data_IF_514996822842
#
_entry.id   IF_514996822842
#
_cell.length_a   1.000
_cell.length_b   1.000
_cell.length_c   1.000
_cell.angle_alpha   90.00
_cell.angle_beta   90.00
_cell.angle_gamma   90.00
#
_symmetry.space_group_name_H-M   'P 1'
#
loop_
_entity.id
_entity.type
_entity.pdbx_description
1 polymer ?
#
# COMPACT_ATOMS: atom_id res chain seq x y z
N UNK A 1 -3.12 10.90 -2.17
CA UNK A 1 -2.73 9.25 -2.03
C UNK A 1 -3.72 8.39 -2.89
N UNK A 2 -3.31 7.84 -3.51
CA UNK A 2 -4.13 6.89 -4.08
C UNK A 2 -4.08 5.53 -3.79
N UNK A 3 -5.03 4.78 -2.75
CA UNK A 3 -5.44 3.17 -2.80
C UNK A 3 -6.09 2.61 -3.35
N UNK A 4 -5.60 1.19 -3.50
CA UNK A 4 -6.38 0.58 -3.64
C UNK A 4 -6.03 -1.54 -3.66
N UNK A 5 -7.43 -2.01 -3.45
CA UNK A 5 -7.25 -3.75 -2.66
C UNK A 5 -7.65 -4.26 -4.24
N UNK A 6 -6.73 -4.99 -4.54
CA UNK A 6 -7.30 -6.51 -5.59
C UNK A 6 -7.63 -7.72 -5.25
N UNK A 7 -8.55 -8.33 -5.64
CA UNK A 7 -8.51 -9.80 -5.08
C UNK A 7 -8.29 -10.85 -6.50
N UNK A 8 -7.40 -11.61 -5.95
CA UNK A 8 -6.64 -12.63 -7.76
C UNK A 8 -7.66 -13.98 -7.04
N UNK A 9 -7.26 -14.75 -7.86
CA UNK A 9 -8.23 -16.18 -8.29
C UNK A 9 -9.86 -15.94 -8.00
N UNK A 10 -10.89 -14.43 -8.42
CA UNK A 10 -11.75 -14.95 -8.67
C UNK A 10 -12.34 -16.03 -9.92
N UNK A 11 -13.34 -16.96 -9.46
CA UNK A 11 -14.00 -17.91 -10.44
C UNK A 11 -14.12 -17.48 -11.81
N UNK A 12 -13.76 -18.03 -12.25
CA UNK A 12 -13.39 -17.48 -14.38
C UNK A 12 -12.03 -16.87 -14.45
N UNK A 13 -11.12 -16.43 -13.45
CA UNK A 13 -9.85 -16.01 -13.66
C UNK A 13 -9.10 -16.65 -14.60
N UNK A 14 -8.19 -15.96 -15.90
CA UNK A 14 -7.66 -17.07 -16.40
C UNK A 14 -5.82 -15.91 -16.59
N UNK A 15 -5.02 -16.46 -16.88
CA UNK A 15 -3.96 -16.33 -16.51
C UNK A 15 -3.49 -14.87 -17.28
N UNK A 16 -4.42 -14.60 -18.00
CA UNK A 16 -4.40 -13.12 -19.04
C UNK A 16 -4.58 -12.08 -18.02
N UNK A 17 -6.28 -12.28 -17.30
CA UNK A 17 -6.74 -11.65 -16.75
C UNK A 17 -5.42 -11.32 -15.34
N UNK A 18 -4.66 -12.44 -15.04
CA UNK A 18 -3.79 -11.93 -13.84
C UNK A 18 -2.48 -11.22 -14.25
N UNK A 19 -2.05 -11.34 -16.04
CA UNK A 19 -1.09 -10.48 -16.33
C UNK A 19 -1.41 -9.43 -16.55
N UNK A 20 -2.71 -8.97 -16.71
CA UNK A 20 -3.19 -7.12 -17.11
C UNK A 20 -3.52 -6.78 -15.97
N UNK A 21 -3.78 -7.24 -14.18
CA UNK A 21 -3.74 -6.78 -13.70
C UNK A 21 -2.17 -6.60 -12.80
N UNK A 22 -1.16 -7.34 -12.99
CA UNK A 22 0.19 -7.28 -12.61
C UNK A 22 0.56 -5.86 -13.32
N UNK A 23 0.38 -5.95 -14.80
CA UNK A 23 0.89 -4.49 -15.44
C UNK A 23 0.15 -3.21 -15.08
N UNK A 24 -1.10 -3.52 -14.66
CA UNK A 24 -1.79 -2.42 -14.20
C UNK A 24 -1.27 -1.51 -13.17
N UNK A 25 -0.57 -2.53 -11.63
CA UNK A 25 -0.24 -2.07 -10.97
C UNK A 25 1.47 -1.62 -10.75
N UNK A 26 2.07 -2.34 -12.22
CA UNK A 26 3.19 -1.64 -12.26
C UNK A 26 2.81 -0.11 -12.96
N UNK A 27 1.81 0.10 -13.86
CA UNK A 27 1.81 1.79 -14.53
C UNK A 27 1.08 2.57 -13.37
N UNK A 28 0.17 2.10 -12.66
CA UNK A 28 -0.44 3.12 -11.48
C UNK A 28 0.04 3.92 -11.14
N UNK A 29 0.99 3.44 -10.62
CA UNK A 29 2.02 4.56 -9.13
C UNK A 29 0.88 4.53 -8.13
N UNK A 30 0.26 3.51 -7.72
CA UNK A 30 0.05 3.91 -6.39
C UNK A 30 0.49 3.80 -5.36
N UNK A 31 0.00 4.99 -4.45
CA UNK A 31 0.69 4.90 -2.62
C UNK A 31 0.23 3.96 -2.06
N UNK A 32 -0.80 3.13 -1.68
CA UNK A 32 -0.47 1.72 -1.28
C UNK A 32 -1.44 0.69 -1.84
N UNK A 33 -1.52 -0.31 -2.22
CA UNK A 33 -2.28 -1.66 -2.91
C UNK A 33 -2.00 -2.63 -1.56
N UNK A 34 -3.48 -3.21 -1.59
CA UNK A 34 -4.11 -4.19 -0.83
C UNK A 34 -3.78 -5.72 -1.79
N UNK A 35 -3.42 -6.67 -2.00
CA UNK A 35 -3.48 -7.90 -2.54
C UNK A 35 -4.11 -9.49 -1.49
N UNK A 36 -5.04 -9.58 -1.82
CA UNK A 36 -6.17 -10.76 -1.33
C UNK A 36 -6.49 -11.99 -2.37
N UNK A 37 -6.17 -12.84 -1.75
CA UNK A 37 -6.71 -13.99 -2.60
C UNK A 37 -8.13 -14.32 -2.47
N UNK A 38 -8.95 -14.83 -3.71
CA UNK A 38 -10.59 -15.07 -3.90
C UNK A 38 -10.99 -16.44 -2.50
N UNK A 39 -11.74 -16.21 -1.69
CA UNK A 39 -12.69 -16.98 -0.57
C UNK A 39 -13.89 -17.27 -0.47
N UNK A 40 -14.31 -18.31 -0.78
CA UNK A 40 -15.92 -18.76 -0.72
C UNK A 40 -16.52 -17.91 0.47
N UNK A 41 -17.53 -16.92 0.26
CA UNK A 41 -17.92 -16.29 1.41
C UNK A 41 -19.89 -17.13 1.24
N UNK A 42 -20.19 -17.17 2.57
CA UNK A 42 -21.72 -17.93 2.33
C UNK A 42 -22.90 -16.52 1.98
N UNK A 43 -23.78 -16.93 1.15
CA UNK A 43 -24.81 -15.56 1.31
C UNK A 43 -24.15 -14.97 0.11
N UNK A 44 -23.23 -15.42 -0.79
CA UNK A 44 -22.55 -14.50 -2.18
C UNK A 44 -23.32 -15.17 -3.44
N UNK A 45 -23.34 -14.76 -4.46
CA UNK A 45 -23.43 -15.44 -5.58
C UNK A 45 -22.40 -15.65 -6.00
N UNK A 46 -21.14 -15.17 -6.14
CA UNK A 46 -19.88 -16.00 -6.35
C UNK A 46 -19.48 -17.46 -5.51
N UNK A 47 -20.37 -17.61 -4.77
CA UNK A 47 -20.35 -19.23 -3.66
C UNK A 47 -20.65 -20.06 -5.40
N UNK A 48 -21.71 -19.63 -5.90
CA UNK A 48 -22.31 -21.04 -6.44
C UNK A 48 -21.55 -20.30 -8.54
N UNK A 49 -20.96 -19.68 -8.66
CA UNK A 49 -19.88 -19.90 -9.90
C UNK A 49 -19.34 -21.13 -9.93
N UNK A 50 -18.92 -21.44 -11.16
CA UNK A 50 -18.30 -22.52 -11.57
C UNK A 50 -16.93 -21.89 -12.13
N UNK A 51 -15.77 -22.67 -12.27
CA UNK A 51 -14.73 -22.79 -12.93
C UNK A 51 -13.59 -21.56 -12.08
N UNK A 52 -14.09 -22.28 -10.81
CA UNK A 52 -13.10 -22.07 -9.85
C UNK A 52 -11.67 -22.22 -9.67
N UNK A 53 -10.97 -21.17 -9.34
CA UNK A 53 -9.37 -21.32 -9.42
C UNK A 53 -8.72 -21.97 -8.07
N UNK A 54 -7.87 -23.08 -8.67
CA UNK A 54 -6.90 -23.87 -7.77
C UNK A 54 -6.80 -23.16 -6.32
N UNK A 55 -6.39 -23.19 -5.52
CA UNK A 55 -6.44 -22.91 -3.91
C UNK A 55 -4.65 -22.64 -3.98
N UNK A 56 -4.02 -23.31 -4.65
CA UNK A 56 -2.36 -23.22 -4.73
C UNK A 56 -2.24 -22.07 -5.84
N UNK A 57 -2.78 -22.26 -6.91
CA UNK A 57 -2.42 -21.26 -7.57
C UNK A 57 -3.14 -19.73 -7.11
N UNK A 58 -4.09 -20.03 -5.97
CA UNK A 58 -4.56 -18.88 -5.92
C UNK A 58 -3.33 -18.05 -4.97
N UNK A 59 -3.08 -19.12 -4.39
CA UNK A 59 -1.62 -18.83 -3.26
C UNK A 59 -0.71 -18.22 -4.16
N UNK A 60 0.07 -18.82 -4.99
CA UNK A 60 1.02 -18.87 -5.91
C UNK A 60 0.35 -17.10 -6.24
N UNK A 61 -0.54 -16.36 -6.81
CA UNK A 61 -0.80 -15.74 -7.24
C UNK A 61 -0.55 -13.85 -6.45
N UNK A 62 -1.13 -14.37 -5.56
CA UNK A 62 -1.45 -13.98 -4.31
C UNK A 62 0.48 -13.44 -4.26
N UNK A 63 1.01 -14.50 -3.69
CA UNK A 63 2.64 -14.13 -3.20
C UNK A 63 3.39 -13.26 -4.30
N UNK A 64 3.00 -13.79 -5.26
CA UNK A 64 3.58 -13.18 -6.95
C UNK A 64 3.60 -11.70 -6.54
N UNK A 65 2.27 -11.25 -6.56
CA UNK A 65 1.73 -9.61 -6.61
C UNK A 65 1.93 -9.04 -5.48
N UNK A 66 1.66 -9.49 -4.02
CA UNK A 66 2.21 -8.91 -3.12
C UNK A 66 3.62 -8.23 -2.92
N UNK A 67 4.41 -9.17 -3.79
CA UNK A 67 5.73 -9.02 -4.54
C UNK A 67 6.08 -7.79 -5.18
N UNK A 68 5.67 -7.78 -5.84
CA UNK A 68 5.35 -6.63 -6.80
C UNK A 68 4.80 -5.34 -6.23
N UNK A 69 3.81 -5.53 -5.92
CA UNK A 69 2.85 -4.44 -4.82
C UNK A 69 3.93 -3.27 -4.04
N UNK A 70 4.77 -4.38 -3.21
CA UNK A 70 5.71 -4.23 -2.30
C UNK A 70 6.67 -2.85 -2.89
N UNK A 71 7.42 -4.12 -4.17
CA UNK A 71 7.97 -2.82 -5.23
C UNK A 71 7.90 -1.27 -5.36
N UNK A 72 6.66 -1.50 -6.11
CA UNK A 72 5.97 -0.14 -6.75
C UNK A 72 5.77 0.84 -5.60
N UNK A 73 4.79 0.14 -4.10
CA UNK A 73 5.13 1.19 -3.03
C UNK A 73 6.09 1.78 -2.53
N UNK A 74 7.16 0.90 -2.58
CA UNK A 74 8.35 1.42 -2.34
C UNK A 74 8.83 2.11 -3.68
N UNK A 75 9.01 2.30 -4.77
CA UNK A 75 9.61 2.91 -5.83
C UNK A 75 8.70 4.50 -5.69
N UNK A 76 7.52 4.07 -5.34
CA UNK A 76 6.46 5.53 -5.30
C UNK A 76 6.78 6.01 -3.99
N UNK A 77 6.96 5.78 -2.73
CA UNK A 77 7.74 6.30 -1.70
C UNK A 77 8.81 7.07 -1.76
N UNK A 78 9.83 6.19 -2.29
CA UNK A 78 10.95 6.85 -2.83
C UNK A 78 11.22 7.95 -3.49
N UNK A 79 10.19 7.97 -4.85
CA UNK A 79 9.92 9.40 -5.61
C UNK A 79 9.61 10.34 -4.94
N UNK A 80 9.06 10.19 -3.65
CA UNK A 80 8.88 11.35 -2.97
C UNK A 80 9.81 12.09 -2.43
N UNK A 81 10.67 11.54 -2.24
CA UNK A 81 11.99 12.31 -1.70
C UNK A 81 11.94 13.59 -2.59
N UNK A 82 12.66 14.89 -1.69
CA UNK A 82 12.46 15.40 -1.89
C UNK A 82 11.10 16.60 -2.16
N UNK A 83 9.79 15.74 -1.43
CA UNK A 83 8.41 16.64 -1.99
C UNK A 83 8.71 17.72 -0.29
N UNK A 84 7.91 18.40 -0.30
CA UNK A 84 7.32 19.11 0.97
C UNK A 84 5.99 18.40 0.88
N UNK A 85 5.75 17.98 2.49
CA UNK A 85 4.41 17.83 2.94
C UNK A 85 4.12 18.03 4.45
N UNK A 86 2.51 17.97 4.64
CA UNK A 86 2.86 18.62 5.97
C UNK A 86 2.20 17.35 6.78
N UNK A 87 2.63 17.10 7.86
CA UNK A 87 2.60 15.46 8.79
C UNK A 87 2.24 15.65 9.79
N UNK A 88 0.74 15.01 10.49
CA UNK A 88 -0.02 14.85 11.87
C UNK A 88 0.83 14.28 12.51
N UNK A 89 1.00 14.44 13.72
CA UNK A 89 1.99 13.66 14.43
C UNK A 89 0.44 12.69 14.99
N UNK A 90 1.10 11.55 15.70
CA UNK A 90 -0.24 10.69 16.12
C UNK A 90 0.96 9.86 17.11
N UNK A 91 2.09 10.12 17.14
CA UNK A 91 3.02 9.82 18.53
C UNK A 91 4.34 10.16 18.99
N UNK A 92 3.98 10.82 19.83
CA UNK A 92 5.37 11.81 20.38
C UNK A 92 7.05 10.89 20.66
N UNK A 93 6.06 9.33 21.40
CA UNK A 93 7.31 8.75 21.87
C UNK A 93 8.29 8.59 20.38
N UNK A 94 7.60 7.64 19.46
CA UNK A 94 8.37 7.59 18.00
C UNK A 94 9.05 8.76 17.48
N UNK A 95 8.11 9.83 17.47
CA UNK A 95 8.46 11.12 16.66
C UNK A 95 7.40 10.93 15.16
N UNK A 96 6.53 10.27 15.31
CA UNK A 96 6.13 9.63 13.98
C UNK A 96 4.34 10.42 13.65
N UNK A 97 4.21 10.01 12.32
CA UNK A 97 2.96 10.40 11.92
C UNK A 97 2.44 10.47 10.58
N UNK A 98 1.55 11.02 9.87
CA UNK A 98 1.36 10.59 8.61
C UNK A 98 1.21 12.13 7.50
N UNK A 99 1.70 12.14 6.21
CA UNK A 99 1.65 12.77 5.62
C UNK A 99 0.10 12.71 4.55
N UNK A 100 -0.56 13.34 4.09
CA UNK A 100 -1.50 13.75 3.67
C UNK A 100 -1.76 12.80 2.48
N UNK A 101 -1.31 11.96 2.12
CA UNK A 101 -1.36 10.69 1.16
C UNK A 101 -1.42 9.32 1.67
N UNK A 102 -0.93 9.28 3.31
CA UNK A 102 -1.13 8.16 3.79
C UNK A 102 -2.34 8.38 4.89
N UNK A 103 -2.80 6.92 4.82
CA UNK A 103 -3.79 6.19 5.10
C UNK A 103 -3.93 6.22 6.84
N UNK A 104 -4.34 6.09 7.85
CA UNK A 104 -4.36 5.44 9.40
C UNK A 104 -3.65 4.24 8.99
N UNK A 105 -2.75 3.77 9.75
CA UNK A 105 -2.36 2.33 10.18
C UNK A 105 -2.07 1.65 8.88
N UNK A 106 -2.22 1.78 7.82
CA UNK A 106 -1.85 0.57 6.78
C UNK A 106 -1.02 1.10 5.50
N UNK A 107 -1.16 2.43 5.26
CA UNK A 107 -0.43 2.96 4.46
C UNK A 107 0.87 3.74 4.61
N UNK A 108 1.96 2.68 5.60
CA UNK A 108 3.33 3.58 6.29
C UNK A 108 2.99 4.65 6.43
N UNK A 109 4.32 5.17 7.86
CA UNK A 109 4.44 6.15 8.92
C UNK A 109 5.38 7.30 8.27
N UNK A 110 5.13 8.59 8.57
CA UNK A 110 6.31 9.54 7.98
C UNK A 110 6.75 10.16 9.35
N UNK A 111 8.42 9.62 9.55
CA UNK A 111 9.17 9.61 11.19
C UNK A 111 10.05 10.94 10.95
N UNK A 112 10.22 11.73 11.89
CA UNK A 112 11.32 12.20 12.46
C UNK A 112 12.63 11.88 12.83
N UNK A 113 13.63 12.54 13.05
CA UNK A 113 14.81 12.24 13.56
C UNK A 113 14.82 13.61 14.77
N UNK A 114 15.97 13.09 15.68
CA UNK A 114 16.27 14.10 16.53
C UNK A 114 15.27 15.75 16.69
N UNK A 115 13.63 15.49 17.00
CA UNK A 115 12.36 16.28 17.18
C UNK A 115 12.18 15.44 18.46
N UNK A 116 10.96 16.78 18.74
CA UNK A 116 10.36 16.70 20.00
C UNK A 116 8.70 17.36 19.66
N UNK A 117 7.79 16.60 19.12
CA UNK A 117 6.52 16.79 18.41
C UNK A 117 6.15 16.40 19.43
N UNK A 118 4.75 17.26 19.80
CA UNK A 118 3.37 16.63 20.76
C UNK A 118 1.97 16.48 19.95
N UNK A 119 1.53 15.06 20.36
CA UNK A 119 0.42 14.30 19.38
C UNK A 119 -0.53 15.25 19.06
N UNK A 120 -1.16 15.28 17.82
CA UNK A 120 -1.98 16.55 17.21
C UNK A 120 -1.04 17.51 16.12
N UNK A 121 0.17 17.65 16.60
CA UNK A 121 0.44 18.76 15.94
C UNK A 121 0.27 18.88 14.50
N UNK A 122 0.46 19.65 13.04
CA UNK A 122 1.05 19.76 12.09
C UNK A 122 2.37 20.21 11.62
N UNK A 123 3.21 19.34 11.21
CA UNK A 123 4.79 20.10 11.08
C UNK A 123 4.64 20.06 9.37
N UNK A 124 5.16 21.10 8.93
CA UNK A 124 5.49 21.60 8.03
C UNK A 124 7.10 20.77 7.43
N UNK A 125 7.43 20.15 6.23
CA UNK A 125 8.12 19.36 6.38
C UNK A 125 8.87 19.13 5.41
N UNK A 126 10.07 18.31 4.93
CA UNK A 126 10.25 17.97 3.19
C UNK A 126 10.67 16.16 3.54
N UNK A 127 10.67 15.54 2.54
CA UNK A 127 11.28 14.41 3.06
C UNK A 127 12.37 14.12 2.57
N UNK A 128 12.89 13.07 3.40
CA UNK A 128 14.61 13.45 2.97
C UNK A 128 14.68 11.63 3.01
N UNK A 129 14.13 10.53 3.03
CA UNK A 129 14.26 9.45 2.61
C UNK A 129 13.15 8.36 3.17
N UNK A 130 13.23 7.30 2.43
CA UNK A 130 12.14 6.25 2.25
C UNK A 130 12.07 4.48 2.94
N UNK A 131 11.49 4.02 3.15
CA UNK A 131 11.65 2.21 3.66
C UNK A 131 10.49 1.88 3.58
N UNK A 132 10.46 1.07 2.56
CA UNK A 132 9.28 0.28 1.93
C UNK A 132 8.12 1.77 1.86
N UNK A 133 6.89 1.58 2.25
CA UNK A 133 6.16 2.79 2.67
C UNK A 133 6.37 3.86 3.41
N UNK A 134 7.38 3.98 3.76
CA UNK A 134 7.39 4.62 5.45
C UNK A 134 8.63 6.05 4.98
N UNK A 135 8.13 6.79 5.21
CA UNK A 135 8.86 8.27 5.10
C UNK A 135 9.45 8.50 6.56
N UNK A 136 10.56 9.31 6.09
CA UNK A 136 11.99 9.96 6.87
C UNK A 136 11.29 11.01 6.56
N UNK A 137 11.42 12.51 7.03
CA UNK A 137 11.25 13.64 7.07
C UNK A 137 11.95 14.68 8.05
N UNK A 138 11.81 15.37 7.18
CA UNK A 138 12.90 16.94 8.23
C UNK A 138 12.17 18.12 8.25
N UNK A 139 11.61 19.36 9.29
CA UNK A 139 11.25 19.77 9.64
C UNK A 139 11.67 20.82 8.80
N UNK A 140 11.11 22.25 8.00
CA UNK A 140 11.33 23.24 7.16
C UNK A 140 11.80 24.33 7.78
#
# INVERSE_FOLDING_TARGET
GIRSNCIVGFPGETQADFDDLANFISAAKLDAIGIFGYSDEDNTEALDLSDKVDEDLIKSRVESLSSLADEMVSMRASARIGENVRVLIEDSELQEGRAAHQGPEVDGTTSFIDTNFEVGQYIDAVIIDSMGADLVARPL
#
